data_IF_411944628292
#
_entry.id   IF_411944628292
#
_cell.length_a   1.000
_cell.length_b   1.000
_cell.length_c   1.000
_cell.angle_alpha   90.00
_cell.angle_beta   90.00
_cell.angle_gamma   90.00
#
_symmetry.space_group_name_H-M   'P 1'
#
loop_
_entity.id
_entity.type
_entity.pdbx_description
1 polymer ?
#
# COMPACT_ATOMS: atom_id res chain seq x y z
N UNK A 1 -17.63 -19.65 4.69
CA UNK A 1 -17.77 -19.05 3.48
C UNK A 1 -16.00 -17.88 3.53
N UNK A 2 -15.52 -17.60 2.70
CA UNK A 2 -14.36 -16.96 2.28
C UNK A 2 -14.82 -15.67 1.68
N UNK A 3 -16.00 -15.41 1.40
CA UNK A 3 -16.40 -13.94 0.74
C UNK A 3 -17.50 -13.73 2.11
N UNK A 4 -16.97 -12.21 2.76
CA UNK A 4 -18.03 -11.72 3.70
C UNK A 4 -18.69 -10.99 3.17
N UNK A 5 -19.76 -10.74 3.23
CA UNK A 5 -20.73 -9.71 3.50
C UNK A 5 -22.54 -9.95 4.22
N UNK A 6 -23.29 -8.88 3.97
CA UNK A 6 -23.92 -8.49 4.58
C UNK A 6 -24.11 -8.45 6.52
N UNK A 7 -24.36 -9.31 7.22
CA UNK A 7 -24.70 -9.38 9.11
C UNK A 7 -22.99 -10.12 9.12
N UNK A 8 -22.48 -10.57 8.49
CA UNK A 8 -21.18 -11.42 8.52
C UNK A 8 -19.97 -10.35 8.74
N UNK A 9 -20.28 -9.36 7.71
CA UNK A 9 -19.69 -8.64 7.54
C UNK A 9 -19.47 -7.52 8.68
N UNK A 10 -20.75 -7.24 9.23
CA UNK A 10 -20.45 -6.50 9.82
C UNK A 10 -20.18 -6.86 11.40
N UNK A 11 -20.21 -7.94 11.57
CA UNK A 11 -19.08 -9.32 12.67
C UNK A 11 -17.96 -8.49 12.17
N UNK A 12 -17.33 -8.57 11.53
CA UNK A 12 -15.81 -8.27 11.24
C UNK A 12 -15.85 -7.17 10.99
N UNK A 13 -16.37 -5.98 10.87
CA UNK A 13 -16.08 -4.40 10.41
C UNK A 13 -16.48 -4.46 12.49
N UNK A 14 -17.31 -4.74 13.38
CA UNK A 14 -17.37 -4.77 14.94
C UNK A 14 -16.00 -5.17 15.51
N UNK A 15 -15.19 -6.29 14.84
CA UNK A 15 -14.04 -7.27 15.61
C UNK A 15 -12.79 -6.18 15.67
N UNK A 16 -12.62 -5.63 13.96
CA UNK A 16 -11.62 -4.74 13.20
C UNK A 16 -11.62 -3.07 14.15
N UNK A 17 -13.06 -2.89 14.49
CA UNK A 17 -12.70 -1.48 15.64
C UNK A 17 -12.83 -2.23 16.81
N UNK A 18 -13.27 -3.17 17.32
CA UNK A 18 -12.89 -3.02 18.67
C UNK A 18 -11.44 -3.14 18.73
N UNK A 19 -10.52 -3.86 17.89
CA UNK A 19 -9.27 -4.11 17.81
C UNK A 19 -8.53 -2.79 17.83
N UNK A 20 -9.14 -1.53 17.22
CA UNK A 20 -8.85 -0.60 16.55
C UNK A 20 -7.19 -0.55 15.34
N UNK A 21 -7.74 -1.24 14.53
CA UNK A 21 -6.95 -2.00 13.26
C UNK A 21 -7.05 -0.39 12.69
N UNK A 22 -6.14 -0.16 11.54
CA UNK A 22 -6.84 0.62 10.29
C UNK A 22 -6.65 -0.24 9.16
N UNK A 23 -7.03 0.35 8.43
CA UNK A 23 -6.98 -0.31 6.63
C UNK A 23 -5.97 0.48 6.05
N UNK A 24 -5.12 -0.22 5.63
CA UNK A 24 -4.19 0.46 4.95
C UNK A 24 -4.15 0.68 3.13
N UNK A 25 -4.19 1.88 2.44
CA UNK A 25 -4.08 1.69 0.96
C UNK A 25 -3.04 2.69 0.50
N UNK A 26 -2.02 2.23 -0.08
CA UNK A 26 -1.15 2.78 -0.69
C UNK A 26 -1.04 3.44 -2.04
N UNK A 27 -0.55 4.06 -2.33
CA UNK A 27 -0.98 5.32 -3.83
C UNK A 27 0.55 6.06 -4.15
N UNK A 28 0.80 6.54 -5.37
CA UNK A 28 1.60 7.24 -5.78
C UNK A 28 0.68 8.41 -5.64
N UNK A 29 1.68 9.79 -6.23
CA UNK A 29 0.71 11.23 -6.50
C UNK A 29 0.23 10.99 -7.65
N UNK A 30 0.66 10.47 -8.81
CA UNK A 30 -0.84 10.40 -9.50
C UNK A 30 -2.22 10.12 -9.46
N UNK A 31 -2.37 9.06 -8.97
CA UNK A 31 -3.34 8.32 -8.45
C UNK A 31 -3.80 8.92 -7.48
N UNK A 32 -3.33 9.29 -6.18
CA UNK A 32 -4.07 10.17 -5.18
C UNK A 32 -4.91 11.44 -6.01
N UNK A 33 -4.05 12.26 -7.08
CA UNK A 33 -5.06 13.30 -7.65
C UNK A 33 -6.32 12.90 -8.23
N UNK A 34 -5.83 11.52 -9.27
CA UNK A 34 -7.31 11.03 -9.75
C UNK A 34 -8.05 10.52 -8.80
N UNK A 35 -7.99 10.09 -7.22
CA UNK A 35 -8.57 9.86 -5.76
C UNK A 35 -9.42 10.85 -5.85
N UNK A 36 -9.34 12.12 -5.28
CA UNK A 36 -9.20 13.43 -5.27
C UNK A 36 -10.68 13.13 -6.29
N UNK A 37 -10.27 13.32 -7.59
CA UNK A 37 -10.94 13.80 -8.72
C UNK A 37 -12.40 12.96 -8.77
N UNK A 38 -12.07 11.87 -7.88
CA UNK A 38 -13.51 10.44 -8.03
C UNK A 38 -13.84 10.72 -6.57
N UNK A 39 -13.69 11.39 -5.97
CA UNK A 39 -14.26 11.50 -4.44
C UNK A 39 -14.03 10.30 -3.59
N UNK A 40 -13.31 9.34 -3.53
CA UNK A 40 -13.10 8.25 -3.06
C UNK A 40 -12.03 7.37 -3.97
N UNK A 41 -11.25 5.95 -3.11
CA UNK A 41 -10.75 5.05 -3.30
C UNK A 41 -11.01 4.28 -4.94
N UNK A 42 -10.98 4.78 -6.13
CA UNK A 42 -11.41 3.55 -7.10
C UNK A 42 -10.32 2.15 -7.15
N UNK A 43 -11.32 1.49 -8.22
CA UNK A 43 -10.86 0.50 -8.76
C UNK A 43 -10.36 0.79 -9.76
N UNK A 44 -8.98 -0.07 -10.28
CA UNK A 44 -8.61 0.29 -11.16
C UNK A 44 -9.02 0.08 -12.74
N UNK A 45 -9.99 -0.27 -12.53
CA UNK A 45 -11.35 -0.47 -13.56
C UNK A 45 -12.20 0.79 -14.14
N UNK A 46 -12.51 1.50 -13.03
CA UNK A 46 -13.12 2.84 -12.84
C UNK A 46 -12.19 3.76 -13.32
N UNK A 47 -10.98 4.08 -12.69
CA UNK A 47 -9.84 4.90 -13.68
C UNK A 47 -9.59 5.06 -15.13
N UNK A 48 -9.75 3.59 -15.05
CA UNK A 48 -9.20 3.33 -17.18
C UNK A 48 -10.31 3.50 -17.04
N UNK A 49 -12.26 3.37 -16.99
CA UNK A 49 -13.17 3.56 -17.41
C UNK A 49 -13.26 5.18 -17.39
N UNK A 50 -13.26 6.18 -16.95
CA UNK A 50 -12.92 7.59 -16.60
C UNK A 50 -11.71 7.81 -17.29
N UNK A 51 -10.66 7.42 -18.17
CA UNK A 51 -9.74 8.21 -18.57
C UNK A 51 -9.06 9.13 -17.67
N UNK A 52 -8.83 8.39 -16.14
CA UNK A 52 -7.82 9.26 -15.15
C UNK A 52 -6.32 8.84 -15.18
N UNK A 53 -5.85 9.20 -15.10
CA UNK A 53 -4.06 9.01 -14.79
C UNK A 53 -4.16 8.35 -13.70
N UNK A 54 -3.17 7.10 -13.77
CA UNK A 54 -2.77 6.35 -12.77
C UNK A 54 -1.65 5.33 -12.95
N UNK A 55 -0.93 4.96 -11.78
CA UNK A 55 -0.22 4.26 -12.25
C UNK A 55 -0.30 3.11 -12.32
N UNK A 56 0.36 2.59 -13.65
CA UNK A 56 0.32 1.26 -13.97
C UNK A 56 1.41 0.06 -13.28
N UNK A 57 0.94 -0.66 -12.47
CA UNK A 57 1.65 -1.94 -12.21
C UNK A 57 1.68 -2.60 -12.98
N UNK A 58 2.71 -3.74 -12.68
CA UNK A 58 3.19 -5.15 -13.37
C UNK A 58 1.86 -6.08 -13.20
N UNK A 59 2.10 -5.80 -12.36
CA UNK A 59 0.30 -6.59 -11.73
C UNK A 59 -0.96 -6.83 -12.55
N UNK A 60 -1.22 -5.50 -13.19
CA UNK A 60 -2.56 -5.28 -13.56
C UNK A 60 -3.12 -5.88 -14.48
N UNK A 61 -2.34 -6.63 -15.42
CA UNK A 61 -2.84 -7.63 -16.30
C UNK A 61 -3.16 -8.78 -15.26
N UNK A 62 -2.52 -9.24 -14.47
CA UNK A 62 -2.67 -10.45 -13.46
C UNK A 62 -4.26 -10.24 -12.60
N UNK A 63 -4.54 -9.11 -12.30
CA UNK A 63 -5.39 -8.49 -11.82
C UNK A 63 -6.78 -8.64 -12.42
N UNK A 64 -6.59 -7.97 -13.58
CA UNK A 64 -7.52 -9.08 -15.04
C UNK A 64 -8.40 -10.38 -14.66
N UNK A 65 -7.14 -11.41 -15.00
CA UNK A 65 -7.42 -12.57 -14.80
C UNK A 65 -7.38 -13.04 -13.95
N UNK A 66 -7.33 -12.91 -12.77
CA UNK A 66 -7.74 -13.04 -11.55
C UNK A 66 -9.00 -12.80 -10.86
N UNK A 67 -9.76 -11.93 -12.20
CA UNK A 67 -11.23 -11.19 -12.33
C UNK A 67 -11.26 -10.19 -10.70
N UNK A 68 -9.84 -9.72 -9.99
CA UNK A 68 -10.21 -8.89 -9.18
C UNK A 68 -9.58 -7.40 -9.53
N UNK A 69 -9.86 -6.79 -11.18
CA UNK A 69 -9.69 -5.48 -11.44
C UNK A 69 -10.43 -4.44 -10.71
N UNK A 70 -11.87 -4.93 -11.08
CA UNK A 70 -12.87 -4.60 -10.18
C UNK A 70 -13.24 -3.85 -8.58
N UNK A 71 -11.91 -4.46 -7.95
CA UNK A 71 -12.11 -4.38 -6.43
C UNK A 71 -11.24 -2.95 -5.90
N UNK A 72 -11.71 -3.29 -5.31
CA UNK A 72 -10.64 -2.24 -3.89
C UNK A 72 -9.82 -2.86 -3.24
N UNK A 73 -8.75 -2.23 -2.85
CA UNK A 73 -7.54 -3.32 -2.06
C UNK A 73 -7.36 -2.18 -0.75
N UNK A 74 -7.30 -3.00 0.59
CA UNK A 74 -6.62 -2.69 1.60
C UNK A 74 -5.63 -3.88 2.15
N UNK A 75 -5.02 -3.35 2.90
CA UNK A 75 -3.56 -4.10 3.93
C UNK A 75 -3.98 -4.00 5.21
N UNK A 76 -3.43 -5.05 5.88
CA UNK A 76 -3.93 -4.79 7.54
C UNK A 76 -2.70 -3.97 8.10
N UNK A 77 -1.12 -3.98 7.37
CA UNK A 77 -0.12 -3.96 7.98
C UNK A 77 0.47 -2.71 6.95
N UNK A 78 0.77 -1.66 7.62
CA UNK A 78 1.48 -0.41 6.80
C UNK A 78 2.48 -0.78 6.22
N UNK A 79 2.89 -1.18 4.86
CA UNK A 79 4.23 -2.23 4.31
C UNK A 79 5.32 -1.25 4.55
N UNK A 80 5.33 0.47 4.62
CA UNK A 80 6.52 1.15 4.54
C UNK A 80 7.04 1.09 6.11
N UNK A 81 6.43 0.91 6.84
CA UNK A 81 6.72 1.08 8.61
C UNK A 81 7.97 0.65 9.01
N UNK A 82 8.42 -0.85 8.18
CA UNK A 82 9.47 -1.20 8.56
C UNK A 82 10.68 -0.66 7.66
N UNK A 83 10.72 -0.40 6.32
CA UNK A 83 11.72 0.80 6.21
C UNK A 83 12.27 1.75 7.01
N UNK A 84 10.83 2.54 7.56
CA UNK A 84 10.95 4.01 8.02
C UNK A 84 11.99 3.84 9.89
N UNK A 85 11.72 2.65 9.84
CA UNK A 85 11.36 2.40 11.35
C UNK A 85 13.30 1.74 11.00
N UNK A 86 13.82 1.46 10.12
CA UNK A 86 15.41 1.32 10.10
C UNK A 86 15.53 0.02 9.58
N UNK A 87 14.65 -0.97 9.31
CA UNK A 87 14.80 -2.41 9.09
C UNK A 87 15.31 -2.38 7.77
N UNK A 88 15.96 -3.36 7.51
CA UNK A 88 16.43 -3.77 5.81
C UNK A 88 15.39 -4.43 4.79
N UNK A 89 13.95 -3.67 4.99
CA UNK A 89 12.96 -3.93 4.10
C UNK A 89 12.69 -2.88 3.20
N UNK A 90 11.93 -2.47 2.25
CA UNK A 90 11.75 -1.91 1.18
C UNK A 90 10.74 -1.02 1.81
N UNK A 91 10.69 0.53 1.27
CA UNK A 91 9.59 1.35 1.37
C UNK A 91 8.08 0.47 0.74
N UNK A 92 7.02 0.96 1.02
CA UNK A 92 5.95 0.95 0.41
C UNK A 92 6.23 0.66 -1.14
N UNK A 93 5.90 -0.78 -1.92
CA UNK A 93 5.79 -0.13 -3.33
C UNK A 93 5.04 -0.02 -3.84
N UNK A 94 4.05 0.17 -3.67
CA UNK A 94 2.58 0.69 -4.21
C UNK A 94 2.44 2.28 -4.18
N UNK A 95 3.15 3.02 -2.65
CA UNK A 95 3.83 4.29 -3.37
C UNK A 95 3.82 5.22 -1.85
N UNK A 96 4.25 6.03 -1.81
CA UNK A 96 4.60 7.16 -0.68
C UNK A 96 3.47 7.89 0.27
N UNK A 97 2.55 7.82 -0.51
CA UNK A 97 0.82 8.44 0.09
C UNK A 97 0.16 7.33 0.90
N UNK A 98 0.23 7.05 1.90
CA UNK A 98 -0.52 6.30 2.31
C UNK A 98 -1.91 6.74 3.48
N UNK A 99 -2.92 6.01 2.88
CA UNK A 99 -4.42 6.48 3.10
C UNK A 99 -4.94 5.15 3.98
N UNK A 100 -4.96 5.83 5.85
CA UNK A 100 -5.44 5.26 6.96
C UNK A 100 -6.90 5.41 7.38
N UNK A 101 -7.27 4.33 7.03
CA UNK A 101 -9.23 3.87 7.42
C UNK A 101 -9.17 3.70 8.36
N UNK A 102 -10.89 3.93 9.18
CA UNK A 102 -10.77 3.54 10.21
C UNK A 102 -12.01 2.26 9.45
N UNK A 103 -11.92 1.17 9.84
CA UNK A 103 -12.60 -0.04 9.47
C UNK A 103 -13.91 -0.37 9.03
N UNK A 104 -15.35 0.86 9.32
CA UNK A 104 -16.29 1.21 9.11
C UNK A 104 -16.36 1.55 7.77
N UNK A 105 -15.24 1.63 7.32
CA UNK A 105 -15.81 1.95 5.60
C UNK A 105 -15.64 0.64 4.94
N UNK A 106 -15.50 -0.59 5.23
CA UNK A 106 -16.18 -1.33 5.07
C UNK A 106 -17.78 -1.84 5.11
N UNK A 107 -18.20 -0.74 6.21
CA UNK A 107 -19.99 -0.54 5.98
C UNK A 107 -20.98 -0.63 4.38
N UNK A 108 -19.51 0.25 3.84
CA UNK A 108 -20.14 0.56 2.20
C UNK A 108 -19.65 -0.65 1.43
N UNK A 109 -19.04 -1.70 1.84
CA UNK A 109 -18.17 -2.80 1.04
C UNK A 109 -19.99 -3.80 0.62
N UNK A 110 -20.20 -4.39 -0.55
CA UNK A 110 -20.49 -5.11 -0.54
C UNK A 110 -20.17 -6.31 -0.20
N UNK A 111 -18.93 -6.87 -0.23
CA UNK A 111 -18.72 -7.74 -0.05
C UNK A 111 -16.62 -7.71 0.17
N UNK A 112 -16.51 -8.60 0.91
CA UNK A 112 -14.99 -8.28 1.37
C UNK A 112 -14.40 -10.05 1.09
N UNK A 113 -13.30 -10.41 0.90
CA UNK A 113 -12.26 -11.15 0.95
C UNK A 113 -11.02 -11.11 1.78
N UNK A 114 -10.07 -11.69 2.72
CA UNK A 114 -9.01 -11.40 3.30
C UNK A 114 -8.24 -12.83 2.85
N UNK A 115 -7.19 -12.14 2.19
CA UNK A 115 -6.50 -13.41 1.74
C UNK A 115 -4.82 -13.55 2.74
N UNK A 116 -4.48 -14.57 2.63
CA UNK A 116 -3.08 -15.15 3.02
C UNK A 116 -2.38 -15.06 1.48
N UNK A 117 -2.79 -14.81 0.69
CA UNK A 117 -2.08 -15.11 -0.91
C UNK A 117 -2.65 -13.97 -2.02
N UNK A 118 -1.47 -13.23 -2.26
CA UNK A 118 -1.62 -12.13 -3.21
C UNK A 118 -2.42 -12.09 -4.60
N UNK A 119 -2.97 -10.93 -4.03
CA UNK A 119 -4.07 -10.87 -5.25
C UNK A 119 -3.68 -11.09 -6.96
N UNK A 120 -2.15 -10.41 -6.99
CA UNK A 120 -1.72 -10.40 -8.18
C UNK A 120 -0.71 -11.73 -8.35
N UNK A 121 -0.96 -12.47 -7.70
CA UNK A 121 -0.13 -13.92 -8.10
C UNK A 121 -1.00 -15.22 -8.92
N UNK A 122 -0.23 -15.42 -9.99
CA UNK A 122 -1.01 -16.67 -11.00
C UNK A 122 -1.85 -17.55 -10.63
N UNK A 123 -3.05 -17.51 -11.03
CA UNK A 123 -4.09 -18.50 -10.70
C UNK A 123 -4.82 -18.14 -9.06
N UNK A 124 -4.76 -17.02 -8.63
CA UNK A 124 -5.27 -16.36 -7.37
C UNK A 124 -7.05 -16.76 -7.31
N UNK A 125 -7.41 -16.61 -6.88
CA UNK A 125 -9.20 -16.73 -6.53
C UNK A 125 -9.53 -16.39 -5.08
N UNK A 126 -9.98 -15.76 -4.88
CA UNK A 126 -10.75 -14.36 -3.57
C UNK A 126 -11.82 -15.72 -3.13
N UNK A 127 -12.43 -16.69 -3.52
CA UNK A 127 -13.21 -17.79 -2.68
C UNK A 127 -12.58 -18.90 -2.26
N UNK A 128 -11.56 -19.38 -3.54
CA UNK A 128 -11.15 -20.33 -2.66
C UNK A 128 -10.01 -20.03 -1.52
N UNK A 129 -9.13 -18.60 -1.68
CA UNK A 129 -7.89 -18.63 -0.80
C UNK A 129 -8.28 -17.67 0.28
N UNK A 130 -9.62 -16.81 0.55
CA UNK A 130 -10.33 -16.38 1.77
C UNK A 130 -10.13 -17.39 2.98
N UNK A 131 -9.64 -16.03 3.90
CA UNK A 131 -9.92 -16.28 5.00
C UNK A 131 -11.48 -16.47 5.88
N UNK A 132 -12.05 -17.49 6.63
CA UNK A 132 -13.39 -17.48 6.74
C UNK A 132 -13.16 -16.19 8.06
N UNK A 133 -14.78 -15.94 8.01
CA UNK A 133 -15.32 -14.74 9.05
C UNK A 133 -14.72 -15.40 10.41
N UNK A 134 -15.14 -16.14 10.79
CA UNK A 134 -14.57 -17.09 12.34
C UNK A 134 -13.18 -17.01 12.50
N UNK A 135 -12.63 -16.31 11.52
CA UNK A 135 -11.08 -16.92 11.63
C UNK A 135 -10.31 -15.51 11.74
N UNK A 136 -11.09 -14.71 11.13
CA UNK A 136 -10.19 -13.62 11.22
C UNK A 136 -9.92 -13.00 12.67
N UNK A 137 -10.18 -13.20 13.43
CA UNK A 137 -9.42 -12.89 15.24
C UNK A 137 -8.52 -13.78 14.64
N UNK A 138 -7.74 -14.93 14.36
CA UNK A 138 -7.04 -15.35 14.04
C UNK A 138 -5.62 -14.91 13.77
N UNK A 139 -5.68 -13.98 13.09
CA UNK A 139 -4.87 -12.77 11.78
C UNK A 139 -4.02 -11.90 12.95
N UNK A 140 -4.57 -12.08 14.08
CA UNK A 140 -4.11 -10.78 14.91
C UNK A 140 -2.96 -12.04 16.11
N UNK A 141 -2.29 -11.39 16.74
CA UNK A 141 -1.15 -11.46 17.57
C UNK A 141 -1.80 -11.76 18.90
N UNK A 142 -2.31 -11.16 19.47
CA UNK A 142 -3.56 -11.74 20.53
C UNK A 142 -4.91 -10.84 20.06
N UNK A 143 -5.81 -11.26 21.51
CA UNK A 143 -7.30 -10.90 21.38
C UNK A 143 -7.37 -9.37 21.19
N UNK A 144 -6.63 -8.32 21.89
CA UNK A 144 -7.25 -6.73 22.31
C UNK A 144 -6.13 -6.24 21.24
N UNK A 145 -4.90 -6.48 20.59
CA UNK A 145 -3.98 -6.05 19.50
C UNK A 145 -4.68 -5.79 18.19
N UNK A 146 -4.05 -4.49 17.70
CA UNK A 146 -4.58 -4.10 16.06
C UNK A 146 -3.96 -5.13 15.42
N UNK A 147 -2.25 -5.78 15.88
CA UNK A 147 -0.84 -5.81 15.05
C UNK A 147 -1.25 -7.83 14.68
N UNK A 148 -0.77 -7.64 13.48
CA UNK A 148 -1.16 -8.59 12.49
C UNK A 148 -0.20 -10.00 12.96
N UNK A 149 -0.13 -10.86 12.82
CA UNK A 149 0.91 -11.99 12.99
C UNK A 149 1.63 -11.36 11.77
N UNK A 150 3.55 -12.04 12.19
CA UNK A 150 4.22 -11.76 10.86
C UNK A 150 4.04 -13.43 10.39
N UNK A 151 4.67 -13.40 9.07
CA UNK A 151 4.27 -14.66 7.97
C UNK A 151 4.12 -15.93 8.53
N UNK A 152 5.84 -16.18 9.62
CA UNK A 152 5.79 -17.40 9.99
C UNK A 152 4.59 -17.26 11.47
N UNK A 153 4.14 -16.27 11.80
CA UNK A 153 2.83 -16.94 13.06
C UNK A 153 1.83 -17.11 12.13
N UNK A 154 1.66 -16.59 11.06
CA UNK A 154 0.60 -16.99 9.56
C UNK A 154 0.61 -18.66 9.14
N UNK A 155 1.39 -18.39 8.56
CA UNK A 155 2.24 -19.96 8.70
C UNK A 155 1.26 -20.90 9.41
N UNK A 156 2.24 -20.80 10.88
CA UNK A 156 1.61 -21.84 12.09
C UNK A 156 0.63 -21.63 12.19
N UNK A 157 -0.01 -20.57 12.46
CA UNK A 157 -1.68 -20.53 12.67
C UNK A 157 -2.82 -20.84 11.06
N UNK A 158 -2.62 -20.78 10.70
CA UNK A 158 -3.08 -21.34 9.26
C UNK A 158 -2.76 -22.49 8.46
N UNK A 159 -2.01 -23.05 8.86
CA UNK A 159 -1.05 -24.48 8.83
C UNK A 159 -0.98 -24.32 7.38
N UNK A 160 -0.32 -23.22 6.44
CA UNK A 160 -0.36 -23.04 5.48
C UNK A 160 1.40 -22.20 5.21
N UNK A 161 2.43 -22.82 4.75
CA UNK A 161 3.30 -22.88 4.74
C UNK A 161 3.56 -21.50 3.30
N UNK A 162 3.19 -21.26 2.58
CA UNK A 162 2.74 -19.89 1.64
C UNK A 162 1.97 -18.86 1.87
N UNK A 163 1.40 -18.82 3.38
CA UNK A 163 0.90 -17.51 4.08
C UNK A 163 1.64 -16.39 3.85
N UNK A 164 1.10 -15.35 3.59
CA UNK A 164 1.72 -14.15 3.24
C UNK A 164 0.75 -13.27 4.52
N UNK A 165 0.90 -11.44 4.49
CA UNK A 165 0.72 -10.42 4.91
C UNK A 165 -1.16 -10.41 4.39
N UNK A 166 -1.96 -10.38 5.07
CA UNK A 166 -3.17 -10.40 4.51
C UNK A 166 -3.42 -9.42 3.56
N UNK A 167 -4.11 -9.53 3.05
CA UNK A 167 -4.61 -8.37 1.78
C UNK A 167 -6.07 -8.91 1.71
N UNK A 168 -7.00 -7.66 1.75
CA UNK A 168 -8.47 -7.25 2.01
C UNK A 168 -8.76 -6.99 0.27
N UNK A 169 -9.51 -7.62 -0.35
CA UNK A 169 -10.00 -7.33 -1.69
C UNK A 169 -11.82 -7.27 -1.60
N UNK A 170 -12.24 -5.44 -2.03
CA UNK A 170 -13.45 -5.25 -1.33
C UNK A 170 -14.53 -4.82 -2.70
N UNK A 171 -15.61 -5.59 -3.24
CA UNK A 171 -16.10 -5.08 -4.06
C UNK A 171 -16.96 -4.09 -3.48
N UNK A 172 -17.29 -2.68 -4.16
CA UNK A 172 -18.09 -0.97 -3.48
C UNK A 172 -18.86 -1.09 -4.67
N UNK A 173 -20.40 -0.89 -4.01
CA UNK A 173 -21.16 0.21 -5.54
C UNK A 173 -20.15 1.17 -6.61
N UNK A 174 -20.18 1.15 -7.43
CA UNK A 174 -19.74 2.24 -8.87
C UNK A 174 -18.16 1.81 -8.24
N UNK A 175 -17.61 0.89 -7.43
CA UNK A 175 -16.20 0.47 -7.47
C UNK A 175 -15.38 1.02 -7.33
N UNK A 176 -15.98 2.11 -5.76
CA UNK A 176 -15.52 3.57 -5.09
C UNK A 176 -15.72 3.08 -3.77
N UNK A 177 -14.51 3.00 -3.09
CA UNK A 177 -14.92 3.24 -1.79
C UNK A 177 -14.26 4.70 -0.96
N UNK A 178 -15.63 4.94 -0.21
CA UNK A 178 -16.11 6.30 0.19
C UNK A 178 -14.80 6.75 1.02
N UNK A 179 -14.57 8.02 1.25
CA UNK A 179 -13.24 8.77 2.17
C UNK A 179 -14.00 9.19 3.41
N UNK A 180 -15.00 9.17 3.34
CA UNK A 180 -15.94 9.92 4.68
C UNK A 180 -15.19 8.91 6.33
N UNK A 181 -14.48 7.61 6.03
CA UNK A 181 -13.86 6.77 6.93
C UNK A 181 -12.35 7.35 7.07
N UNK A 182 -11.90 7.94 6.23
CA UNK A 182 -10.20 8.17 6.10
C UNK A 182 -9.99 8.81 7.62
N UNK A 183 -9.21 8.23 8.42
CA UNK A 183 -8.99 9.04 9.34
C UNK A 183 -7.43 10.27 9.86
N UNK A 184 -6.69 9.35 8.66
CA UNK A 184 -5.36 10.45 8.42
C UNK A 184 -4.96 9.92 7.15
N UNK A 185 -3.77 10.80 6.53
CA UNK A 185 -3.05 10.54 5.52
C UNK A 185 -1.40 10.35 6.17
N UNK A 186 -0.52 9.29 5.56
CA UNK A 186 1.28 9.61 6.18
C UNK A 186 1.76 9.31 4.76
N UNK A 187 2.66 10.46 4.68
CA UNK A 187 3.61 10.65 3.77
C UNK A 187 4.69 10.12 3.53
N UNK A 188 5.41 9.72 2.82
CA UNK A 188 7.03 9.33 2.86
C UNK A 188 7.85 10.86 2.96
N UNK A 189 8.92 10.79 3.50
CA UNK A 189 9.60 12.48 3.32
C UNK A 189 10.66 12.42 2.27
N UNK A 190 9.87 12.28 1.01
CA UNK A 190 10.65 12.37 -0.43
C UNK A 190 10.79 13.62 -0.79
N UNK A 191 11.76 14.26 -1.23
CA UNK A 191 12.48 15.49 -1.39
C UNK A 191 13.41 15.78 -2.96
N UNK A 192 13.14 16.47 -3.27
CA UNK A 192 13.87 17.08 -4.10
C UNK A 192 14.65 18.18 -3.72
N UNK A 193 15.68 19.35 -4.48
CA UNK A 193 15.78 20.74 -4.10
C UNK A 193 14.76 21.68 -3.88
N UNK A 194 13.59 21.18 -4.61
CA UNK A 194 12.54 22.25 -5.30
C UNK A 194 11.33 21.75 -4.51
N UNK A 195 11.31 20.36 -4.32
CA UNK A 195 9.84 20.02 -3.78
C UNK A 195 9.74 19.01 -2.36
N UNK A 196 8.98 18.99 -1.68
CA UNK A 196 8.70 18.11 -0.26
C UNK A 196 7.30 17.37 -0.36
N UNK A 197 7.29 16.44 -0.55
CA UNK A 197 5.98 15.74 -1.29
C UNK A 197 4.93 15.62 0.00
N UNK A 198 5.50 15.50 1.46
CA UNK A 198 4.30 15.75 2.21
C UNK A 198 3.96 17.42 2.39
N UNK A 199 4.57 18.29 2.12
CA UNK A 199 4.26 19.84 1.74
C UNK A 199 2.98 19.77 0.50
N UNK A 200 3.33 18.72 -0.96
CA UNK A 200 2.88 18.65 -1.95
C UNK A 200 1.26 18.18 -1.42
N UNK A 201 1.14 17.22 -1.00
CA UNK A 201 0.02 15.92 -0.61
C UNK A 201 -1.18 16.99 0.25
N UNK A 202 -0.10 17.91 1.56
CA UNK A 202 -1.05 18.91 2.51
C UNK A 202 -1.31 20.35 1.75
N UNK A 203 -0.70 20.72 0.40
CA UNK A 203 -1.44 21.66 -0.04
C UNK A 203 -2.66 20.88 -1.07
N UNK A 204 -2.70 19.73 -1.41
CA UNK A 204 -3.54 19.05 -2.43
C UNK A 204 -5.28 18.84 -1.42
N UNK A 205 -4.99 18.18 -0.71
CA UNK A 205 -5.87 18.23 0.86
C UNK A 205 -6.31 19.11 1.01
N UNK A 206 -5.63 20.00 1.29
CA UNK A 206 -5.86 21.60 1.56
C UNK A 206 -7.22 21.99 0.82
N UNK A 207 -6.83 22.08 -0.17
CA UNK A 207 -7.89 22.49 -1.45
C UNK A 207 -9.52 21.70 -1.36
N UNK A 208 -9.16 20.19 -1.06
CA UNK A 208 -10.28 19.37 -1.21
C UNK A 208 -11.36 19.08 -0.57
N UNK A 209 -10.06 18.92 0.81
CA UNK A 209 -10.65 18.72 2.48
C UNK A 209 -9.84 18.95 3.36
N UNK A 210 -10.41 20.49 4.06
CA UNK A 210 -9.13 21.21 4.85
C UNK A 210 -9.47 20.29 5.80
N UNK A 211 -10.31 19.68 6.46
CA UNK A 211 -10.26 18.10 7.60
C UNK A 211 -9.42 17.70 7.72
N UNK A 212 -8.80 16.80 7.07
CA UNK A 212 -8.26 15.70 6.77
C UNK A 212 -6.93 16.04 7.00
N UNK A 213 -6.27 15.02 8.09
CA UNK A 213 -4.91 15.12 8.52
C UNK A 213 -3.85 14.64 7.78
N UNK A 214 -3.16 15.39 7.47
CA UNK A 214 -1.98 14.94 6.57
C UNK A 214 -0.10 14.89 7.72
N UNK A 215 -0.08 13.43 7.55
CA UNK A 215 1.34 13.81 8.57
C UNK A 215 1.89 12.81 7.86
N UNK A 216 3.67 13.58 8.12
CA UNK A 216 4.84 13.01 7.24
C UNK A 216 5.05 11.53 8.12
N UNK A 217 5.74 10.30 7.52
CA UNK A 217 5.61 9.56 7.98
C UNK A 217 6.65 9.49 9.07
N UNK A 218 6.35 9.00 10.22
CA UNK A 218 7.69 8.70 11.23
C UNK A 218 8.59 7.65 11.34
N UNK A 219 9.73 8.31 11.11
CA UNK A 219 11.24 7.54 10.78
C UNK A 219 11.56 7.34 11.71
N UNK A 220 12.75 6.87 11.86
CA UNK A 220 13.87 7.09 12.86
C UNK A 220 14.69 7.42 12.93
N UNK A 221 15.31 8.48 13.72
CA UNK A 221 16.54 9.38 13.47
C UNK A 221 17.38 9.27 12.46
N UNK A 222 17.74 10.25 11.64
CA UNK A 222 18.33 9.65 10.69
C UNK A 222 17.96 8.98 9.62
N UNK A 223 16.30 8.21 9.50
CA UNK A 223 16.05 7.60 8.38
C UNK A 223 15.69 8.40 6.97
N UNK A 224 14.99 9.85 7.65
CA UNK A 224 14.69 10.30 6.80
C UNK A 224 15.50 10.79 5.34
N UNK A 225 16.75 10.67 5.34
CA UNK A 225 17.71 10.96 4.91
C UNK A 225 17.94 9.58 3.66
N UNK A 226 17.53 8.58 4.08
CA UNK A 226 17.35 7.37 3.13
C UNK A 226 16.47 7.76 1.85
N UNK A 227 15.38 8.86 2.31
CA UNK A 227 14.05 9.13 1.08
C UNK A 227 14.78 10.00 0.19
N UNK A 228 15.75 10.42 0.36
CA UNK A 228 16.28 11.58 0.05
C UNK A 228 17.16 10.64 -1.24
N UNK A 229 17.89 9.64 -0.73
CA UNK A 229 19.06 9.07 -1.21
C UNK A 229 18.39 8.08 -2.56
N UNK A 230 16.75 7.64 -1.82
CA UNK A 230 16.59 6.80 -3.10
C UNK A 230 15.70 7.65 -3.91
N UNK A 231 15.38 8.91 -3.46
CA UNK A 231 15.10 9.97 -4.87
C UNK A 231 15.91 10.34 -5.79
N UNK A 232 16.95 10.71 -5.29
CA UNK A 232 18.37 11.24 -6.05
C UNK A 232 19.11 10.31 -6.63
N UNK A 233 19.36 8.64 -6.19
CA UNK A 233 19.40 7.54 -7.16
C UNK A 233 18.25 7.22 -7.99
N UNK A 234 17.31 7.06 -7.98
CA UNK A 234 16.04 6.81 -9.04
C UNK A 234 16.05 8.10 -9.96
N UNK A 235 15.98 9.18 -9.83
CA UNK A 235 16.37 10.09 -10.58
C UNK A 235 17.63 10.29 -11.69
N UNK A 236 18.85 9.83 -10.84
CA UNK A 236 19.91 10.05 -11.92
C UNK A 236 19.96 8.52 -12.63
N UNK A 237 19.39 7.62 -12.30
CA UNK A 237 19.48 6.43 -12.97
C UNK A 237 18.34 6.58 -14.34
N UNK A 238 17.33 7.26 -14.29
CA UNK A 238 16.35 7.27 -15.23
C UNK A 238 17.00 8.12 -15.90
N UNK A 239 17.83 8.99 -15.93
CA UNK A 239 18.61 10.34 -16.62
C UNK A 239 19.39 9.77 -17.41
N UNK A 240 20.15 8.40 -17.36
CA UNK A 240 21.28 8.19 -17.40
C UNK A 240 21.35 6.67 -18.08
N UNK A 241 20.14 6.01 -17.75
CA UNK A 241 20.21 4.45 -17.68
C UNK A 241 20.55 3.74 -16.75
N UNK A 242 21.27 4.30 -15.69
CA UNK A 242 22.11 3.45 -14.58
C UNK A 242 21.56 2.62 -13.76
N UNK A 243 22.01 1.90 -13.10
CA UNK A 243 21.14 0.54 -11.96
C UNK A 243 21.33 1.45 -10.95
N UNK A 244 19.66 1.79 -10.31
CA UNK A 244 19.74 2.58 -8.76
C UNK A 244 20.20 1.60 -7.78
N UNK A 245 20.48 0.78 -7.56
CA UNK A 245 20.82 0.12 -6.62
C UNK A 245 22.34 0.33 -6.31
N UNK A 246 23.20 0.81 -7.53
CA UNK A 246 24.79 0.52 -8.15
C UNK A 246 24.71 1.96 -7.39
N UNK A 247 23.71 3.15 -8.00
CA UNK A 247 24.08 4.48 -7.56
C UNK A 247 23.80 4.76 -5.80
N UNK A 248 22.62 3.48 -5.52
CA UNK A 248 22.71 4.12 -4.08
C UNK A 248 23.98 3.18 -3.16
N UNK A 249 24.65 2.00 -3.92
CA UNK A 249 25.63 1.40 -3.10
C UNK A 249 26.98 2.68 -2.75
N UNK A 250 27.15 3.47 -3.17
CA UNK A 250 28.03 5.02 -3.30
C UNK A 250 27.53 5.65 -2.33
N UNK A 251 26.35 5.72 -1.61
CA UNK A 251 26.27 6.54 -0.83
C UNK A 251 26.64 5.94 1.31
N UNK A 252 27.32 5.96 1.45
CA UNK A 252 28.04 5.71 2.91
C UNK A 252 26.50 4.70 4.00
N UNK A 253 25.43 5.96 3.71
CA UNK A 253 24.52 5.59 4.81
C UNK A 253 23.73 4.45 4.13
N UNK A 254 23.88 4.53 3.06
CA UNK A 254 22.37 3.43 2.40
C UNK A 254 23.76 2.14 1.44
N UNK A 255 24.74 2.06 1.49
CA UNK A 255 25.77 1.21 1.42
C UNK A 255 25.06 -0.58 1.31
N UNK A 256 25.06 -0.60 2.66
CA UNK A 256 24.95 -1.82 3.10
C UNK A 256 23.36 -2.83 3.28
N UNK A 257 22.45 -1.31 3.32
CA UNK A 257 21.00 -1.54 2.54
C UNK A 257 21.19 -1.96 1.45
N UNK A 258 22.13 -1.33 0.11
CA UNK A 258 21.90 -1.57 -1.19
C UNK A 258 22.51 -3.27 -1.13
N UNK A 259 23.18 -3.31 -0.76
CA UNK A 259 24.11 -4.69 -0.99
C UNK A 259 23.08 -6.05 -0.42
N UNK A 260 22.33 -5.49 0.60
CA UNK A 260 21.08 -6.49 0.76
C UNK A 260 20.26 -6.84 0.17
N UNK A 261 19.31 -6.00 -0.01
CA UNK A 261 18.96 -5.55 -1.17
C UNK A 261 19.22 -6.57 -2.68
N UNK A 262 20.23 -6.32 -3.28
CA UNK A 262 20.85 -6.74 -4.39
C UNK A 262 21.04 -8.19 -4.01
N UNK A 263 21.47 -8.46 -2.75
CA UNK A 263 21.84 -10.20 -2.46
C UNK A 263 20.54 -11.10 -2.27
N UNK A 264 19.50 -10.63 -1.91
CA UNK A 264 18.10 -11.38 -2.42
C UNK A 264 17.61 -10.94 -3.57
N UNK A 265 17.45 -12.28 -4.12
CA UNK A 265 16.42 -11.93 -5.60
C UNK A 265 15.14 -11.49 -5.48
N UNK A 266 14.56 -11.86 -4.58
CA UNK A 266 12.85 -11.42 -4.21
C UNK A 266 13.18 -9.92 -3.78
N UNK A 267 13.49 -9.12 -3.31
CA UNK A 267 13.77 -8.01 -2.89
C UNK A 267 14.43 -7.14 -4.05
N UNK A 268 15.43 -7.56 -4.80
CA UNK A 268 15.90 -6.62 -5.84
C UNK A 268 14.73 -6.93 -7.32
N UNK A 269 13.73 -7.75 -7.34
CA UNK A 269 12.91 -7.59 -8.10
C UNK A 269 11.61 -6.88 -7.33
N UNK A 270 11.59 -7.19 -6.37
CA UNK A 270 10.60 -5.42 -5.47
C UNK A 270 11.37 -4.06 -5.45
N UNK A 271 11.98 -4.37 -5.92
CA UNK A 271 12.92 -2.56 -5.72
C UNK A 271 12.86 -2.14 -6.94
N UNK A 272 13.27 -3.08 -7.84
CA UNK A 272 13.06 -2.82 -9.13
C UNK A 272 11.47 -2.14 -9.53
N UNK A 273 10.46 -2.56 -8.68
CA UNK A 273 9.12 -2.26 -9.33
C UNK A 273 8.96 -0.82 -8.54
N UNK A 274 9.12 -1.10 -6.89
CA UNK A 274 9.15 -0.10 -6.31
C UNK A 274 9.61 1.24 -6.85
N UNK A 275 11.31 0.93 -7.72
CA UNK A 275 11.52 2.42 -8.53
C UNK A 275 10.83 2.96 -9.41
N UNK A 276 10.25 1.78 -10.71
CA UNK A 276 9.62 1.95 -11.82
C UNK A 276 8.10 2.94 -10.94
N UNK A 277 7.71 2.47 -10.05
CA UNK A 277 6.36 2.97 -9.93
C UNK A 277 6.47 4.78 -9.10
N UNK A 278 7.49 4.49 -8.49
CA UNK A 278 8.04 6.06 -7.53
C UNK A 278 8.13 6.73 -8.78
N UNK A 279 9.32 6.32 -9.67
CA UNK A 279 9.33 7.60 -11.02
C UNK A 279 8.41 8.04 -11.43
N UNK A 280 7.47 6.94 -12.29
CA UNK A 280 6.30 7.51 -12.78
C UNK A 280 5.34 7.55 -11.95
N UNK A 281 4.88 7.49 -11.10
CA UNK A 281 3.47 8.11 -10.39
C UNK A 281 4.00 8.93 -9.18
N UNK A 282 5.24 9.25 -8.97
CA UNK A 282 5.42 10.53 -8.00
C UNK A 282 6.13 11.69 -8.59
N UNK A 283 7.70 11.12 -8.52
CA UNK A 283 8.41 11.94 -8.71
C UNK A 283 8.55 12.42 -10.12
N UNK A 284 7.86 12.25 -11.63
CA UNK A 284 7.75 12.69 -12.24
C UNK A 284 6.31 13.97 -12.16
N UNK A 285 5.84 13.41 -11.30
CA UNK A 285 4.48 14.66 -10.85
C UNK A 285 5.08 15.35 -10.22
N UNK A 286 5.97 15.40 -9.54
CA UNK A 286 6.76 16.68 -8.78
C UNK A 286 7.50 17.56 -9.10
N UNK A 287 8.16 17.08 -10.67
CA UNK A 287 8.85 17.35 -11.54
C UNK A 287 8.44 18.13 -12.64
N UNK A 288 7.45 17.63 -12.85
CA UNK A 288 6.72 18.66 -13.95
C UNK A 288 6.16 19.82 -13.82
#
# INVERSE_FOLDING_TARGET
>A
MAIISGDILSDVVAELSRRKVKLYHACQLADFKSYLQVGGIPSRNLLAGKELPYTAFDTDGRDVDNGVWRLVFFNLSDFGGGFAKGGNNLPNIYGPILLCFDPKVLEHANDISITLWSAGASGFDRELNGVAAEDVPRLFVDFNSPRVRFKDGLCCEFDNPKAKSPEMNCSFDNELAVMDYLAYIRVDPYRSDTSYLPDVVREIITQNDPSCRVFERDCLDGHTSRYRILWDAITRSASSGGDVLAVIRQDPLMSAWADHVRSQSTLSFQFGRYSKYLLNGTISECLS
#
